data_IF_768318458817
#
_entry.id   IF_768318458817
#
_cell.length_a   1.000
_cell.length_b   1.000
_cell.length_c   1.000
_cell.angle_alpha   90.00
_cell.angle_beta   90.00
_cell.angle_gamma   90.00
#
_symmetry.space_group_name_H-M   'P 1'
#
loop_
_entity.id
_entity.type
_entity.pdbx_description
1 polymer ?
#
# COMPACT_ATOMS: atom_id res chain seq x y z
N UNK A 1 19.13 12.55 2.91
CA UNK A 1 17.42 13.16 2.84
C UNK A 1 16.79 12.28 4.46
N UNK A 2 15.72 12.89 4.74
CA UNK A 2 15.42 13.08 6.09
C UNK A 2 13.68 12.80 5.56
N UNK A 3 13.19 11.83 6.29
CA UNK A 3 11.78 11.35 6.42
C UNK A 3 10.93 12.26 7.27
N UNK A 4 9.91 13.06 6.42
CA UNK A 4 8.80 13.93 7.40
C UNK A 4 7.70 13.80 6.52
N UNK A 5 6.71 14.31 7.07
CA UNK A 5 5.11 14.85 7.00
C UNK A 5 4.76 15.20 5.26
N UNK A 6 6.04 15.59 4.73
CA UNK A 6 5.71 16.12 3.32
C UNK A 6 6.41 15.13 2.56
N UNK A 7 7.33 13.93 3.01
CA UNK A 7 7.87 13.01 1.96
C UNK A 7 7.07 12.40 1.06
N UNK A 8 7.18 11.87 -0.18
CA UNK A 8 6.75 11.60 -1.04
C UNK A 8 6.05 13.17 -2.64
N UNK A 9 5.71 12.46 -3.28
CA UNK A 9 5.46 13.39 -4.23
C UNK A 9 3.94 12.88 -4.99
N UNK A 10 3.10 13.97 -5.22
CA UNK A 10 1.64 13.89 -6.50
C UNK A 10 2.45 13.80 -7.30
N UNK A 11 1.76 12.76 -8.14
CA UNK A 11 2.11 11.92 -9.91
C UNK A 11 0.75 12.55 -10.60
N UNK A 12 1.11 12.74 -12.00
CA UNK A 12 -0.20 12.50 -12.81
C UNK A 12 -0.87 11.17 -12.44
N UNK A 13 -2.07 11.06 -13.74
CA UNK A 13 -2.80 9.71 -13.85
C UNK A 13 -2.00 9.40 -14.78
N UNK A 14 -1.53 9.79 -15.92
CA UNK A 14 -0.44 9.16 -17.14
C UNK A 14 0.73 8.55 -16.30
N UNK A 15 1.45 9.28 -15.42
CA UNK A 15 2.36 8.45 -14.52
C UNK A 15 1.62 7.47 -13.84
N UNK A 16 0.98 7.54 -12.88
CA UNK A 16 0.13 6.11 -12.28
C UNK A 16 -0.15 5.36 -12.85
N UNK A 17 -0.84 4.88 -14.27
CA UNK A 17 -0.83 4.26 -15.32
C UNK A 17 0.32 3.36 -15.67
N UNK A 18 1.19 4.08 -15.93
CA UNK A 18 2.69 4.03 -16.48
C UNK A 18 3.11 2.84 -15.44
N UNK A 19 3.22 2.90 -14.37
CA UNK A 19 4.21 2.63 -13.41
C UNK A 19 3.36 1.28 -12.64
N UNK A 20 1.57 1.72 -12.78
CA UNK A 20 0.77 0.37 -12.72
C UNK A 20 0.76 -0.91 -13.79
N UNK A 21 0.78 -0.13 -14.90
CA UNK A 21 0.95 -1.24 -16.00
C UNK A 21 2.51 -1.92 -16.27
N UNK A 22 3.70 -1.28 -15.95
CA UNK A 22 4.98 -1.70 -15.73
C UNK A 22 4.82 -2.65 -14.78
N UNK A 23 3.86 -2.50 -13.95
CA UNK A 23 4.21 -3.17 -12.47
C UNK A 23 3.66 -4.84 -13.03
N UNK A 24 2.65 -4.77 -13.23
CA UNK A 24 1.71 -5.86 -13.65
C UNK A 24 2.31 -7.02 -15.09
N UNK A 25 2.62 -6.29 -15.78
CA UNK A 25 4.09 -6.95 -17.12
C UNK A 25 4.65 -7.82 -16.19
N UNK A 26 5.74 -6.95 -15.23
CA UNK A 26 6.55 -7.80 -14.87
C UNK A 26 6.19 -8.97 -13.58
N UNK A 27 5.10 -8.50 -13.25
CA UNK A 27 4.66 -9.71 -11.82
C UNK A 27 2.90 -9.91 -12.79
N UNK A 28 2.78 -11.14 -13.42
CA UNK A 28 1.56 -11.40 -13.97
C UNK A 28 1.05 -12.36 -12.77
N UNK A 29 1.57 -12.63 -12.21
CA UNK A 29 1.37 -13.94 -10.81
C UNK A 29 0.84 -12.88 -9.40
N UNK A 30 1.37 -11.48 -9.01
CA UNK A 30 1.19 -10.50 -8.33
C UNK A 30 -0.34 -10.24 -8.24
N UNK A 31 -0.47 -9.81 -7.09
CA UNK A 31 -2.08 -8.60 -6.79
C UNK A 31 -1.41 -7.04 -7.66
N UNK A 32 -2.45 -6.92 -8.52
CA UNK A 32 -2.60 -5.98 -9.23
C UNK A 32 -2.69 -4.29 -8.07
N UNK A 33 -3.14 -4.78 -7.42
CA UNK A 33 -3.69 -3.73 -6.09
C UNK A 33 -3.92 -3.72 -4.79
N UNK A 34 -3.91 -3.41 -3.90
CA UNK A 34 -4.01 -3.53 -2.34
C UNK A 34 -5.24 -2.13 -1.83
N UNK A 35 -5.99 -2.96 -1.60
CA UNK A 35 -7.22 -2.21 -1.26
C UNK A 35 -7.31 -2.06 0.90
N UNK A 36 -7.32 -1.04 1.29
CA UNK A 36 -7.17 -0.54 2.86
C UNK A 36 -8.29 0.06 2.70
N UNK A 37 -9.45 -0.27 3.98
CA UNK A 37 -10.68 0.41 4.31
C UNK A 37 -10.11 1.83 5.07
N UNK A 38 -10.94 2.83 4.97
CA UNK A 38 -11.05 3.99 5.84
C UNK A 38 -10.87 4.16 7.40
N UNK A 39 -11.53 3.60 7.70
CA UNK A 39 -11.77 3.05 8.95
C UNK A 39 -10.48 2.86 9.66
N UNK A 40 -10.09 1.70 9.07
CA UNK A 40 -8.49 1.12 9.70
C UNK A 40 -7.17 2.30 9.13
N UNK A 41 -7.25 2.48 8.14
CA UNK A 41 -6.23 3.70 7.79
C UNK A 41 -6.33 4.69 8.87
N UNK A 42 -7.73 5.34 8.82
CA UNK A 42 -7.92 6.44 10.08
C UNK A 42 -7.24 5.80 11.46
N UNK A 43 -7.68 4.53 11.35
CA UNK A 43 -7.41 4.04 13.25
C UNK A 43 -5.24 4.47 13.26
N UNK A 44 -4.77 3.73 12.04
CA UNK A 44 -3.48 3.83 11.62
C UNK A 44 -2.80 5.16 12.29
N UNK A 45 -3.72 5.45 11.07
CA UNK A 45 -2.94 6.76 11.27
C UNK A 45 -3.63 8.15 12.35
N UNK A 46 -4.09 7.95 13.22
CA UNK A 46 -4.30 8.78 14.50
C UNK A 46 -3.31 8.34 15.98
N UNK A 47 -2.43 7.43 15.14
CA UNK A 47 -1.48 7.18 16.46
C UNK A 47 -0.93 8.17 16.81
N UNK A 48 -0.39 8.25 18.13
CA UNK A 48 0.19 9.26 18.81
C UNK A 48 1.70 9.76 17.85
N UNK A 49 2.55 11.01 17.52
CA UNK A 49 3.56 10.45 17.13
C UNK A 49 3.82 10.69 15.63
N UNK A 50 2.78 9.88 15.02
CA UNK A 50 2.69 9.53 13.83
C UNK A 50 2.56 10.50 12.78
N UNK A 51 3.96 10.71 11.65
CA UNK A 51 4.35 11.53 10.65
C UNK A 51 4.28 10.73 8.83
N UNK A 52 3.89 9.74 9.21
CA UNK A 52 3.97 9.02 7.94
C UNK A 52 3.74 7.50 8.40
N UNK A 53 3.35 6.93 6.89
CA UNK A 53 3.44 5.34 6.72
C UNK A 53 4.43 4.86 6.44
N UNK A 54 5.18 3.80 6.68
CA UNK A 54 6.13 2.96 6.40
C UNK A 54 5.15 1.35 5.23
N UNK A 55 5.61 1.03 4.47
CA UNK A 55 5.20 -0.07 3.92
C UNK A 55 5.90 -1.43 3.43
N UNK A 56 5.24 -2.21 4.22
CA UNK A 56 6.44 -3.28 3.87
C UNK A 56 6.13 -4.61 3.24
N UNK A 57 6.28 -5.31 2.09
CA UNK A 57 6.19 -6.43 1.46
C UNK A 57 6.08 -7.52 2.24
N UNK A 58 4.98 -8.01 2.70
CA UNK A 58 4.79 -9.06 3.78
C UNK A 58 4.79 -10.52 2.52
N UNK A 59 4.64 -11.59 3.43
CA UNK A 59 4.39 -13.16 2.74
C UNK A 59 3.94 -13.76 3.73
N UNK A 60 2.75 -14.06 3.67
CA UNK A 60 1.99 -15.15 4.64
C UNK A 60 2.53 -16.04 4.38
N UNK A 61 3.52 -17.23 5.28
CA UNK A 61 3.62 -18.08 4.95
C UNK A 61 3.11 -19.29 4.80
N UNK A 62 1.84 -19.34 4.85
CA UNK A 62 0.93 -20.54 4.67
C UNK A 62 -0.06 -20.71 3.83
N UNK A 63 -0.21 -19.16 2.87
CA UNK A 63 -1.04 -18.64 1.58
C UNK A 63 0.04 -18.50 0.48
N UNK A 64 1.24 -18.19 0.72
CA UNK A 64 2.21 -17.98 0.09
C UNK A 64 1.64 -16.90 -0.90
N UNK A 65 0.76 -15.87 -0.37
CA UNK A 65 0.53 -14.75 -1.13
C UNK A 65 1.28 -13.37 -0.48
N UNK A 66 1.73 -12.60 -1.33
CA UNK A 66 1.97 -11.45 -0.86
C UNK A 66 1.36 -10.47 -0.71
N UNK A 67 1.21 -9.98 0.59
CA UNK A 67 1.12 -8.63 1.26
C UNK A 67 1.20 -7.29 1.65
N UNK A 68 0.72 -6.64 2.06
CA UNK A 68 1.20 -4.91 2.64
C UNK A 68 1.57 -5.22 4.35
N UNK A 69 2.21 -4.51 4.71
CA UNK A 69 2.06 -4.75 6.12
C UNK A 69 2.54 -2.89 6.63
N UNK A 70 1.36 -2.05 7.04
CA UNK A 70 1.62 -0.96 7.26
C UNK A 70 1.85 -0.58 8.36
N UNK A 71 2.66 0.46 8.32
CA UNK A 71 3.23 0.58 9.93
C UNK A 71 2.93 2.01 10.36
N UNK A 72 2.97 3.12 11.41
CA UNK A 72 2.69 4.35 11.59
C UNK A 72 4.54 4.63 11.87
N UNK A 73 4.89 5.78 11.40
CA UNK A 73 6.44 6.52 11.65
C UNK A 73 6.16 7.44 12.60
N UNK A 74 6.89 7.94 13.44
CA UNK A 74 8.03 8.84 14.22
C UNK A 74 8.50 9.67 13.73
N UNK A 75 8.61 10.97 14.60
CA UNK A 75 9.32 11.71 13.96
C UNK A 75 11.12 11.64 14.06
N UNK A 76 11.87 10.80 14.41
CA UNK A 76 12.73 10.03 14.74
C UNK A 76 12.95 9.32 13.30
N UNK A 77 11.70 8.21 12.53
CA UNK A 77 11.80 8.05 11.56
C UNK A 77 11.45 6.36 12.03
N UNK A 78 11.48 6.26 13.34
CA UNK A 78 11.32 4.73 13.85
C UNK A 78 9.88 4.27 13.24
N UNK A 79 9.61 3.10 13.44
CA UNK A 79 8.37 2.31 13.50
C UNK A 79 7.53 2.57 14.82
N UNK A 80 6.59 2.62 14.98
CA UNK A 80 5.86 2.53 16.16
C UNK A 80 5.28 1.20 16.57
N UNK A 81 5.82 0.21 16.80
CA UNK A 81 6.26 -1.59 16.81
C UNK A 81 5.08 -1.31 18.32
N UNK A 82 5.00 -0.51 19.05
CA UNK A 82 3.85 -0.91 20.51
C UNK A 82 2.63 -0.71 20.07
N UNK A 83 2.20 0.34 18.48
CA UNK A 83 0.15 0.66 18.15
C UNK A 83 0.00 -0.54 17.64
N UNK A 84 -0.68 0.12 16.27
CA UNK A 84 -1.79 -0.59 15.24
C UNK A 84 -0.65 -1.02 14.20
N UNK A 85 -0.70 -2.36 13.71
CA UNK A 85 -0.29 -2.81 12.44
C UNK A 85 -1.49 -3.00 11.09
N UNK A 86 -1.11 -2.63 10.08
CA UNK A 86 -2.43 -3.33 9.37
C UNK A 86 -1.38 -4.12 7.84
N UNK A 87 -2.30 -5.34 8.47
CA UNK A 87 -2.22 -6.54 6.98
C UNK A 87 -3.31 -7.06 6.54
N UNK A 88 -3.48 -7.98 6.08
CA UNK A 88 -4.71 -8.43 5.18
C UNK A 88 -5.47 -7.38 3.96
N UNK A 89 -4.83 -6.69 3.68
CA UNK A 89 -5.30 -5.79 2.68
C UNK A 89 -6.03 -6.88 1.52
N UNK A 90 -6.93 -6.53 1.01
CA UNK A 90 -7.85 -6.65 0.37
C UNK A 90 -7.43 -6.43 -1.42
N UNK A 91 -6.46 -7.82 -1.78
CA UNK A 91 -6.09 -7.43 -3.13
C UNK A 91 -6.89 -8.00 -4.46
N UNK A 92 -6.58 -7.44 -5.47
CA UNK A 92 -6.80 -7.00 -6.73
C UNK A 92 -6.20 -8.25 -7.35
N UNK A 93 -6.84 -9.22 -8.45
CA UNK A 93 -7.93 -10.55 -7.85
C UNK A 93 -7.15 -11.18 -6.59
N UNK A 94 -8.93 -11.29 -6.09
CA UNK A 94 -9.85 -11.61 -6.97
C UNK A 94 -10.89 -10.47 -6.38
N UNK A 95 -10.56 -9.57 -5.82
CA UNK A 95 -11.39 -7.94 -5.70
C UNK A 95 -11.62 -6.99 -6.31
N UNK A 96 -11.28 -6.67 -7.79
CA UNK A 96 -11.39 -5.67 -8.31
C UNK A 96 -12.64 -4.65 -8.25
N UNK A 97 -11.97 -3.32 -9.19
CA UNK A 97 -12.75 -2.49 -9.51
C UNK A 97 -14.20 -3.10 -10.36
N UNK A 98 -14.98 -2.75 -9.80
CA UNK A 98 -16.29 -3.36 -10.94
C UNK A 98 -16.33 -2.59 -12.73
N UNK A 99 -15.79 -1.32 -12.01
CA UNK A 99 -15.85 -0.24 -13.60
C UNK A 99 -14.35 -0.18 -13.68
N UNK A 100 -14.38 -0.33 -15.77
CA UNK A 100 -12.86 -0.27 -15.63
C UNK A 100 -12.21 0.85 -15.79
N UNK A 101 -10.84 0.53 -15.46
CA UNK A 101 -9.87 1.38 -14.50
C UNK A 101 -8.70 1.44 -15.61
N UNK A 102 -8.31 2.47 -16.20
CA UNK A 102 -6.97 2.10 -16.39
C UNK A 102 -5.52 1.76 -15.81
N UNK A 103 -5.69 1.88 -14.63
CA UNK A 103 -4.80 1.55 -13.73
C UNK A 103 -4.48 -0.11 -13.68
N UNK A 104 -5.53 -0.97 -14.58
CA UNK A 104 -5.05 -2.34 -14.75
C UNK A 104 -5.67 -2.54 -15.77
N UNK A 105 -4.13 -3.45 -16.40
CA UNK A 105 -4.00 -3.77 -17.76
C UNK A 105 -5.17 -4.40 -18.61
N UNK A 106 -5.73 -3.85 -18.97
CA UNK A 106 -6.69 -5.12 -19.95
C UNK A 106 -6.11 -6.24 -20.08
N UNK A 107 -6.33 -7.44 -19.96
CA UNK A 107 -5.89 -9.03 -20.78
C UNK A 107 -6.18 -8.91 -22.04
#
# INVERSE_FOLDING_TARGET
MEINKKSGTVISLEKAIELTNSYQESNPEKPNSYFVGLDKINELLQQNGNIGLRIYPGLDPQSNQNNMVLVAVDQEGEDLTNGIMLDELITCPPMCPKKPTKLIKSK
#
